data_IF_045286185864
#
_entry.id   IF_045286185864
#
_cell.length_a   1.000
_cell.length_b   1.000
_cell.length_c   1.000
_cell.angle_alpha   90.00
_cell.angle_beta   90.00
_cell.angle_gamma   90.00
#
_symmetry.space_group_name_H-M   'P 1'
#
loop_
_entity.id
_entity.type
_entity.pdbx_description
1 polymer ?
#
# COMPACT_ATOMS: atom_id res chain seq x y z
N UNK A 1 12.33 2.82 -11.67
CA UNK A 1 12.67 4.12 -12.80
C UNK A 1 13.14 4.94 -12.02
N UNK A 2 12.92 5.91 -11.36
CA UNK A 2 13.59 6.45 -10.53
C UNK A 2 14.97 6.61 -10.10
N UNK A 3 15.52 5.19 -9.33
CA UNK A 3 16.82 4.57 -8.81
C UNK A 3 17.27 4.62 -10.11
N UNK A 4 17.24 3.96 -11.41
CA UNK A 4 17.76 4.06 -12.59
C UNK A 4 18.36 5.59 -13.32
N UNK A 5 17.12 6.13 -12.86
CA UNK A 5 17.76 7.33 -13.72
C UNK A 5 18.57 8.21 -12.70
N UNK A 6 18.86 8.14 -11.24
CA UNK A 6 19.70 8.46 -10.17
C UNK A 6 20.88 7.45 -10.63
N UNK A 7 21.40 6.83 -11.20
CA UNK A 7 22.17 5.52 -11.51
C UNK A 7 22.74 5.80 -13.20
N UNK A 8 22.36 6.97 -13.85
CA UNK A 8 22.37 7.44 -15.05
C UNK A 8 22.34 6.26 -16.26
N UNK A 9 21.64 5.13 -15.95
CA UNK A 9 21.60 4.01 -16.48
C UNK A 9 20.46 4.34 -17.64
N UNK A 10 19.23 5.27 -17.62
CA UNK A 10 18.47 6.21 -18.48
C UNK A 10 18.91 7.22 -19.20
N UNK A 11 18.62 7.36 -20.56
CA UNK A 11 19.06 9.04 -21.20
C UNK A 11 18.30 9.53 -20.48
N UNK A 12 17.56 9.39 -20.19
CA UNK A 12 16.56 10.43 -18.82
C UNK A 12 17.23 11.10 -17.68
N UNK A 13 17.50 12.45 -17.54
CA UNK A 13 18.44 12.86 -16.82
C UNK A 13 16.77 13.66 -15.36
N UNK A 14 17.16 14.06 -14.38
CA UNK A 14 16.64 14.47 -13.04
C UNK A 14 16.10 15.43 -13.82
N UNK A 15 16.79 16.54 -14.29
CA UNK A 15 16.18 17.49 -14.90
C UNK A 15 15.31 17.46 -15.86
N UNK A 16 15.61 16.60 -16.95
CA UNK A 16 13.95 16.46 -17.56
C UNK A 16 12.26 15.62 -16.90
N UNK A 17 12.61 15.48 -15.89
CA UNK A 17 11.14 15.25 -14.94
C UNK A 17 10.60 16.77 -14.33
N UNK A 18 9.68 16.83 -15.19
CA UNK A 18 9.17 18.14 -14.74
C UNK A 18 8.62 17.77 -13.06
N UNK A 19 7.86 16.64 -12.93
CA UNK A 19 7.60 16.78 -11.54
C UNK A 19 8.67 16.36 -10.08
N UNK A 20 9.99 16.14 -10.40
CA UNK A 20 11.25 15.99 -9.97
C UNK A 20 11.82 17.73 -9.74
N UNK A 21 12.19 18.16 -10.34
CA UNK A 21 12.38 19.15 -10.16
C UNK A 21 11.18 20.66 -9.49
N UNK A 22 10.06 20.43 -9.88
CA UNK A 22 9.27 20.84 -9.38
C UNK A 22 8.56 21.13 -7.75
N UNK A 23 9.09 19.58 -7.60
CA UNK A 23 8.80 19.27 -5.85
C UNK A 23 9.68 19.34 -4.94
N UNK A 24 9.19 20.41 -4.27
CA UNK A 24 9.80 20.74 -3.16
C UNK A 24 10.31 19.73 -2.38
N UNK A 25 11.55 19.53 -1.70
CA UNK A 25 12.69 18.38 -0.81
C UNK A 25 10.91 18.72 0.50
N UNK A 26 10.00 17.42 1.54
CA UNK A 26 9.87 18.16 1.69
C UNK A 26 10.51 18.36 3.49
N UNK A 27 10.44 19.23 4.37
CA UNK A 27 11.12 19.77 5.25
C UNK A 27 11.27 19.12 6.40
N UNK A 28 10.32 18.09 6.85
CA UNK A 28 10.00 17.21 7.81
C UNK A 28 9.15 16.02 6.65
N UNK A 29 9.53 14.31 7.28
CA UNK A 29 8.64 13.29 7.18
C UNK A 29 7.34 14.10 7.97
N UNK A 30 6.23 14.00 7.21
CA UNK A 30 4.66 14.16 7.86
C UNK A 30 4.62 12.80 8.45
N UNK A 31 4.46 12.92 9.80
CA UNK A 31 3.92 11.89 10.37
C UNK A 31 2.77 11.48 9.49
N UNK A 32 2.37 10.05 9.76
CA UNK A 32 0.73 10.01 9.32
C UNK A 32 -0.64 10.99 9.21
N UNK A 33 -0.89 11.73 8.86
CA UNK A 33 -1.84 12.74 9.69
C UNK A 33 -2.95 11.79 9.52
N UNK A 34 -3.50 11.38 10.58
CA UNK A 34 -4.61 11.10 11.72
C UNK A 34 -4.60 9.76 11.76
N UNK A 35 -5.48 9.35 12.73
CA UNK A 35 -5.54 8.03 13.11
C UNK A 35 -5.97 7.05 12.49
N UNK A 36 -5.70 6.88 11.14
CA UNK A 36 -5.91 6.12 9.89
C UNK A 36 -5.45 4.64 10.06
N UNK A 37 -5.88 4.30 11.86
CA UNK A 37 -5.39 2.74 11.96
C UNK A 37 -6.62 2.29 10.96
N UNK A 38 -5.96 1.40 9.73
CA UNK A 38 -6.61 0.33 8.99
C UNK A 38 -7.28 -0.44 10.02
N UNK A 39 -8.71 -0.61 9.77
CA UNK A 39 -10.01 -1.36 10.64
C UNK A 39 -9.95 -2.27 9.69
N UNK A 40 -8.97 -3.29 9.82
CA UNK A 40 -8.86 -4.79 8.88
C UNK A 40 -10.63 -5.07 9.36
N UNK A 41 -11.09 -5.81 8.33
CA UNK A 41 -12.10 -6.01 8.58
C UNK A 41 -12.32 -7.82 9.34
N UNK A 42 -13.50 -8.57 9.29
CA UNK A 42 -13.53 -9.67 10.14
C UNK A 42 -12.48 -10.91 8.84
N UNK A 43 -12.24 -11.86 9.49
CA UNK A 43 -11.50 -12.86 8.79
C UNK A 43 -12.00 -13.39 7.72
N UNK A 44 -11.65 -13.56 6.62
CA UNK A 44 -11.99 -14.38 5.50
C UNK A 44 -12.63 -15.68 5.90
N UNK A 45 -12.51 -16.54 7.03
CA UNK A 45 -12.87 -17.61 7.83
C UNK A 45 -14.27 -17.52 8.69
N UNK A 46 -14.35 -16.16 8.66
CA UNK A 46 -15.28 -15.70 9.41
C UNK A 46 -16.64 -15.39 8.30
N UNK A 47 -16.72 -15.51 7.09
CA UNK A 47 -17.87 -15.02 5.90
C UNK A 47 -19.14 -15.69 6.42
N UNK A 48 -20.11 -15.44 6.15
CA UNK A 48 -21.37 -15.99 5.74
C UNK A 48 -20.95 -17.22 4.36
N UNK A 49 -21.34 -17.98 4.65
CA UNK A 49 -20.98 -19.34 3.52
C UNK A 49 -21.89 -19.05 2.14
N UNK A 50 -23.29 -18.51 2.28
CA UNK A 50 -23.74 -17.69 0.98
C UNK A 50 -22.67 -17.57 0.18
N UNK A 51 -21.62 -16.23 0.00
CA UNK A 51 -20.59 -15.78 -0.20
C UNK A 51 -19.90 -16.19 -1.25
N UNK A 52 -19.64 -17.94 -0.51
CA UNK A 52 -18.87 -18.63 -1.36
C UNK A 52 -19.74 -19.56 -2.77
N UNK A 53 -21.09 -19.30 -2.41
CA UNK A 53 -21.70 -19.61 -3.78
C UNK A 53 -21.94 -18.79 -5.02
N UNK A 54 -21.45 -17.61 -5.02
CA UNK A 54 -21.14 -16.45 -5.83
C UNK A 54 -22.17 -16.09 -6.50
N UNK A 55 -23.23 -16.25 -6.28
CA UNK A 55 -25.35 -16.24 -7.29
C UNK A 55 -25.25 -15.09 -7.20
N UNK A 56 -24.42 -14.22 -6.17
CA UNK A 56 -24.77 -12.55 -6.59
C UNK A 56 -23.83 -11.80 -6.84
N UNK A 57 -23.92 -11.03 -8.01
CA UNK A 57 -23.19 -10.14 -8.53
C UNK A 57 -22.58 -8.59 -7.72
N UNK A 58 -20.92 -8.33 -7.47
CA UNK A 58 -20.63 -6.99 -6.88
C UNK A 58 -19.89 -7.27 -5.96
N UNK A 59 -19.89 -8.44 -5.93
CA UNK A 59 -18.84 -8.97 -4.77
C UNK A 59 -17.05 -9.06 -5.51
N UNK A 60 -16.65 -8.21 -4.49
CA UNK A 60 -14.70 -8.22 -5.16
C UNK A 60 -14.20 -8.75 -3.95
N UNK A 61 -13.53 -10.07 -4.37
CA UNK A 61 -12.59 -10.65 -3.03
C UNK A 61 -11.06 -10.43 -3.42
N UNK A 62 -10.59 -9.52 -2.40
CA UNK A 62 -8.65 -9.74 -2.15
C UNK A 62 -8.30 -10.33 -1.60
N UNK A 63 -7.32 -11.29 -1.96
CA UNK A 63 -6.58 -12.45 -1.94
C UNK A 63 -5.38 -12.04 -0.48
N UNK A 64 -5.68 -11.47 0.18
CA UNK A 64 -4.51 -10.77 1.45
C UNK A 64 -3.66 -11.76 2.52
N UNK A 65 -2.27 -12.36 1.79
CA UNK A 65 -1.86 -12.71 2.88
C UNK A 65 -1.40 -12.09 3.87
N UNK A 66 -2.16 -12.63 5.18
CA UNK A 66 -1.03 -12.25 6.48
C UNK A 66 0.13 -12.31 6.88
N UNK A 67 0.80 -11.15 6.68
CA UNK A 67 2.33 -10.96 6.91
C UNK A 67 2.80 -10.98 8.40
N UNK A 68 3.41 -12.17 8.55
CA UNK A 68 3.80 -11.98 9.92
C UNK A 68 4.18 -11.27 10.16
N UNK A 69 3.75 -10.13 10.84
CA UNK A 69 4.70 -8.76 11.73
C UNK A 69 4.67 -10.04 13.17
N UNK A 70 6.15 -10.44 13.89
CA UNK A 70 6.61 -10.45 14.95
C UNK A 70 6.08 -9.47 15.98
N UNK A 71 5.21 -9.38 16.48
CA UNK A 71 5.05 -8.31 17.92
C UNK A 71 4.68 -9.58 18.56
N UNK A 72 5.60 -10.37 19.46
CA UNK A 72 4.87 -11.23 20.31
C UNK A 72 5.06 -10.04 21.65
N UNK A 73 3.62 -9.87 21.93
CA UNK A 73 3.26 -9.18 23.02
C UNK A 73 2.94 -10.20 23.76
N UNK A 74 3.51 -10.81 24.87
CA UNK A 74 3.10 -11.32 25.70
C UNK A 74 2.26 -10.88 27.13
N UNK A 75 1.00 -11.18 27.27
CA UNK A 75 0.23 -11.13 28.43
C UNK A 75 0.14 -12.70 29.40
#
# INVERSE_FOLDING_TARGET
MYKYIKFGILRVKNIDLPMKTWSRPRKQSSEPRGMNKKLFGKSIDQRCPAILSREEFGHCELDLVIGKKSRVLLL
#
